data_IF_004511605825
#
_entry.id   IF_004511605825
#
_cell.length_a   1.000
_cell.length_b   1.000
_cell.length_c   1.000
_cell.angle_alpha   90.00
_cell.angle_beta   90.00
_cell.angle_gamma   90.00
#
_symmetry.space_group_name_H-M   'P 1'
#
loop_
_entity.id
_entity.type
_entity.pdbx_description
1 polymer ?
#
# COMPACT_ATOMS: atom_id res chain seq x y z
N UNK A 1 -72.96 18.96 26.74
CA UNK A 1 -72.21 19.98 27.14
C UNK A 1 -70.88 18.97 27.07
N UNK A 2 -70.12 18.77 26.30
CA UNK A 2 -69.65 18.80 24.90
C UNK A 2 -68.89 18.00 24.57
N UNK A 3 -69.43 17.71 23.02
CA UNK A 3 -68.61 17.02 22.41
C UNK A 3 -67.09 17.57 21.74
N UNK A 4 -65.99 17.59 21.37
CA UNK A 4 -64.65 17.79 20.72
C UNK A 4 -63.84 16.51 20.65
N UNK A 5 -64.18 16.50 19.21
CA UNK A 5 -63.32 16.93 18.27
C UNK A 5 -62.31 15.96 17.92
N UNK A 6 -62.87 15.11 17.00
CA UNK A 6 -62.04 13.63 15.87
C UNK A 6 -61.58 14.63 14.63
N UNK A 7 -60.04 15.14 14.33
CA UNK A 7 -59.67 15.54 13.06
C UNK A 7 -58.72 14.60 12.92
N UNK A 8 -59.05 14.01 11.17
CA UNK A 8 -58.24 13.09 10.74
C UNK A 8 -57.00 13.60 9.82
N UNK A 9 -55.90 12.86 9.40
CA UNK A 9 -55.10 13.58 8.62
C UNK A 9 -53.90 13.50 9.15
N UNK A 10 -52.39 12.57 8.64
CA UNK A 10 -51.41 12.49 7.79
C UNK A 10 -51.01 11.61 7.33
N UNK A 11 -51.76 11.18 6.10
CA UNK A 11 -50.86 9.99 4.99
C UNK A 11 -49.63 10.45 4.82
N UNK A 12 -48.63 9.06 5.44
CA UNK A 12 -47.12 9.38 5.23
C UNK A 12 -47.30 8.69 3.50
N UNK A 13 -47.04 9.54 2.84
CA UNK A 13 -46.36 8.99 1.86
C UNK A 13 -45.53 9.15 1.70
N UNK A 14 -45.13 7.30 1.38
CA UNK A 14 -43.98 6.56 1.21
C UNK A 14 -43.84 7.04 -0.75
N UNK A 15 -42.27 8.25 -0.21
CA UNK A 15 -41.87 8.28 -1.52
C UNK A 15 -40.78 7.48 -1.84
N UNK A 16 -41.37 6.46 -3.08
CA UNK A 16 -40.38 5.87 -3.90
C UNK A 16 -39.38 6.50 -4.21
N UNK A 17 -37.73 6.21 -3.24
CA UNK A 17 -36.73 6.82 -3.97
C UNK A 17 -36.17 5.87 -4.74
N UNK A 18 -36.53 6.02 -6.39
CA UNK A 18 -36.03 5.25 -7.24
C UNK A 18 -34.50 4.97 -7.24
N UNK A 19 -33.55 4.39 -6.60
CA UNK A 19 -32.24 3.74 -6.35
C UNK A 19 -31.48 3.78 -7.96
N UNK A 20 -30.54 5.09 -7.97
CA UNK A 20 -29.57 4.45 -8.83
C UNK A 20 -28.97 3.12 -8.44
N UNK A 21 -28.56 2.22 -9.57
CA UNK A 21 -28.15 0.98 -9.79
C UNK A 21 -26.75 1.62 -8.68
N UNK A 22 -26.45 0.35 -7.65
CA UNK A 22 -25.64 0.13 -7.04
C UNK A 22 -24.19 0.30 -7.73
N UNK A 23 -23.36 1.14 -7.54
CA UNK A 23 -22.20 1.16 -8.17
C UNK A 23 -21.19 0.95 -6.96
N UNK A 24 -20.18 -0.41 -7.27
CA UNK A 24 -19.89 -1.26 -6.19
C UNK A 24 -19.07 -0.40 -5.96
N UNK A 25 -18.70 -0.20 -4.23
CA UNK A 25 -17.59 0.68 -4.28
C UNK A 25 -15.83 0.61 -4.37
N UNK A 26 -15.87 -0.23 -5.59
CA UNK A 26 -14.75 -0.26 -6.15
C UNK A 26 -14.44 0.85 -7.45
N UNK A 27 -15.72 1.15 -7.39
CA UNK A 27 -15.42 2.03 -9.28
C UNK A 27 -14.39 3.08 -9.36
N UNK A 28 -13.31 3.85 -8.63
CA UNK A 28 -12.41 4.91 -8.38
C UNK A 28 -11.29 4.36 -7.65
N UNK A 29 -10.08 3.40 -7.62
CA UNK A 29 -9.37 3.58 -7.23
C UNK A 29 -8.90 4.80 -7.28
N UNK A 30 -8.61 6.05 -6.59
CA UNK A 30 -7.79 6.32 -6.30
C UNK A 30 -6.30 6.33 -6.21
N UNK A 31 -5.89 6.36 -6.78
CA UNK A 31 -3.74 6.30 -6.94
C UNK A 31 -3.24 6.23 -5.51
N UNK A 32 -3.14 5.46 -4.54
CA UNK A 32 -1.92 5.74 -3.30
C UNK A 32 -1.47 6.96 -3.20
N UNK A 33 -1.33 7.55 -3.03
CA UNK A 33 -0.10 8.90 -3.06
C UNK A 33 0.77 8.79 -2.31
N UNK A 34 1.29 7.84 -2.07
CA UNK A 34 2.61 7.67 -1.37
C UNK A 34 3.43 6.92 -2.10
N UNK A 35 3.10 6.57 -3.21
CA UNK A 35 3.84 5.08 -4.85
C UNK A 35 3.45 3.98 -4.08
N UNK A 36 4.73 3.39 -4.61
CA UNK A 36 4.43 1.93 -4.88
C UNK A 36 5.82 1.26 -4.13
N UNK A 37 6.75 2.14 -3.62
CA UNK A 37 7.80 1.81 -3.28
C UNK A 37 7.95 2.60 -2.09
N UNK A 38 7.58 1.73 -0.21
CA UNK A 38 8.29 2.42 0.95
C UNK A 38 9.47 1.83 1.81
N UNK A 39 10.15 2.79 2.04
CA UNK A 39 11.34 2.70 2.33
C UNK A 39 11.71 2.86 3.71
N UNK A 40 11.62 2.01 4.78
CA UNK A 40 12.00 2.09 6.51
C UNK A 40 13.43 2.55 6.63
N UNK A 41 13.01 3.73 7.86
CA UNK A 41 14.53 4.03 7.45
C UNK A 41 14.78 4.39 9.48
N UNK A 42 15.22 3.60 10.17
CA UNK A 42 15.63 3.70 11.42
C UNK A 42 15.49 5.39 12.10
N UNK A 43 14.16 5.58 13.26
CA UNK A 43 13.93 7.10 13.80
C UNK A 43 15.33 7.49 14.47
N UNK A 44 16.05 6.52 14.82
CA UNK A 44 17.57 6.80 15.71
C UNK A 44 18.91 7.45 14.41
N UNK A 45 18.25 7.17 13.34
CA UNK A 45 19.41 7.74 12.40
C UNK A 45 18.84 8.89 11.15
N UNK A 46 18.77 9.79 12.25
CA UNK A 46 18.54 11.22 11.10
C UNK A 46 19.72 11.82 10.00
N UNK A 47 20.78 11.12 10.52
CA UNK A 47 21.85 10.66 8.84
C UNK A 47 21.20 10.52 7.79
N UNK A 48 20.24 9.57 8.21
CA UNK A 48 19.27 8.62 6.64
C UNK A 48 18.38 9.58 6.16
N UNK A 49 17.87 10.12 6.50
CA UNK A 49 16.25 10.30 6.54
C UNK A 49 16.23 10.82 4.95
N UNK A 50 16.98 12.18 4.33
CA UNK A 50 16.87 12.89 2.99
C UNK A 50 17.62 11.30 2.19
N UNK A 51 18.46 11.12 2.25
CA UNK A 51 18.96 9.70 1.46
C UNK A 51 17.94 8.93 1.35
N UNK A 52 17.25 8.14 2.98
CA UNK A 52 15.85 7.21 2.63
C UNK A 52 14.95 7.84 1.35
N UNK A 53 14.42 9.11 1.73
CA UNK A 53 13.14 9.60 1.06
C UNK A 53 13.40 10.06 -0.33
N UNK A 54 15.26 10.14 -0.70
CA UNK A 54 14.91 9.89 -2.12
C UNK A 54 15.13 9.14 -3.44
N UNK A 55 15.61 7.75 -2.02
CA UNK A 55 15.60 6.55 -2.75
C UNK A 55 14.21 5.71 -3.21
N UNK A 56 13.66 6.30 -2.64
CA UNK A 56 11.77 5.76 -2.53
C UNK A 56 10.52 6.71 -2.66
N UNK A 57 9.44 6.04 -3.20
CA UNK A 57 8.42 6.71 -3.30
C UNK A 57 8.15 7.67 -1.94
N UNK A 58 7.56 6.89 -0.71
CA UNK A 58 7.47 7.47 0.36
C UNK A 58 9.08 7.14 1.56
N UNK A 59 9.07 7.31 2.07
CA UNK A 59 10.08 7.03 3.76
C UNK A 59 9.17 6.76 4.58
N UNK A 60 9.86 4.98 5.94
CA UNK A 60 8.39 5.29 6.60
C UNK A 60 10.01 5.09 7.64
N UNK A 61 9.89 6.39 8.67
CA UNK A 61 10.61 6.71 9.77
C UNK A 61 9.88 5.94 11.26
N UNK A 62 10.95 4.97 11.46
CA UNK A 62 10.69 3.57 12.23
C UNK A 62 11.29 4.32 13.70
N UNK A 63 9.80 4.71 14.81
CA UNK A 63 10.22 4.27 15.82
C UNK A 63 10.43 3.15 16.81
N UNK A 64 10.07 1.79 16.15
CA UNK A 64 9.22 0.91 16.55
C UNK A 64 10.86 -0.52 16.31
N UNK A 65 10.74 -1.31 15.52
CA UNK A 65 11.85 -2.28 16.27
C UNK A 65 13.25 -1.98 15.08
N UNK A 66 13.15 -1.18 14.67
CA UNK A 66 14.67 -0.41 14.31
C UNK A 66 15.11 0.06 15.17
N UNK A 67 14.58 0.81 16.48
CA UNK A 67 15.19 1.48 17.49
C UNK A 67 15.12 0.53 18.55
N UNK A 68 16.51 0.82 19.20
CA UNK A 68 16.92 0.20 20.34
C UNK A 68 16.09 0.92 21.70
N UNK A 69 15.57 0.25 22.82
CA UNK A 69 15.04 0.87 23.54
C UNK A 69 15.88 1.96 24.29
N UNK A 70 17.07 1.71 24.61
CA UNK A 70 17.81 3.41 25.07
C UNK A 70 17.46 4.56 24.39
N UNK A 71 17.63 4.12 22.58
CA UNK A 71 17.42 5.35 21.73
C UNK A 71 16.25 6.03 21.64
N UNK A 72 14.84 5.49 22.06
CA UNK A 72 13.80 5.62 21.73
C UNK A 72 13.24 7.01 22.09
N UNK A 73 13.80 7.46 23.03
CA UNK A 73 14.29 9.30 23.28
C UNK A 73 14.51 9.62 22.19
N UNK A 74 16.12 9.72 22.03
CA UNK A 74 16.55 10.15 20.93
C UNK A 74 16.01 9.94 19.78
N UNK A 75 15.31 8.92 19.27
CA UNK A 75 14.36 9.10 18.25
C UNK A 75 13.25 9.56 17.74
N UNK A 76 12.64 9.80 18.90
CA UNK A 76 11.23 10.54 19.08
C UNK A 76 11.66 12.09 18.88
N UNK A 77 12.71 12.71 19.46
CA UNK A 77 13.32 13.76 19.14
C UNK A 77 13.53 14.60 17.56
N UNK A 78 14.64 13.28 17.21
CA UNK A 78 15.00 13.60 15.58
C UNK A 78 13.88 13.21 14.87
N UNK A 79 12.89 12.13 15.12
CA UNK A 79 11.82 12.21 14.01
C UNK A 79 10.87 13.14 14.03
N UNK A 80 10.54 14.15 15.58
CA UNK A 80 9.66 14.99 15.53
C UNK A 80 10.36 16.16 14.79
N UNK A 81 11.26 16.28 14.63
CA UNK A 81 12.44 17.58 14.11
C UNK A 81 12.61 17.44 12.59
N UNK A 82 12.04 16.35 11.63
CA UNK A 82 12.65 16.13 10.34
C UNK A 82 12.41 17.45 9.41
N UNK A 83 12.69 18.00 8.94
CA UNK A 83 12.00 18.37 7.95
C UNK A 83 11.50 17.69 6.03
N UNK A 84 11.80 16.53 6.40
CA UNK A 84 10.90 15.75 5.26
C UNK A 84 8.86 15.77 4.60
N UNK A 85 8.96 16.09 3.37
CA UNK A 85 7.69 16.00 2.96
C UNK A 85 6.43 15.32 4.13
N UNK A 86 5.48 15.78 4.68
CA UNK A 86 4.77 14.83 4.73
C UNK A 86 3.63 14.27 4.09
N UNK A 87 3.70 14.79 3.32
CA UNK A 87 3.04 14.04 1.91
C UNK A 87 3.64 12.50 1.58
N UNK A 88 4.99 12.23 1.57
CA UNK A 88 5.88 11.29 1.32
C UNK A 88 6.49 10.75 2.77
N UNK A 89 5.78 10.95 3.83
CA UNK A 89 6.74 10.18 5.07
C UNK A 89 5.42 9.92 6.25
N UNK A 90 5.60 8.68 6.02
CA UNK A 90 5.19 7.81 6.96
C UNK A 90 5.99 7.59 8.45
N UNK A 91 4.94 7.85 9.49
CA UNK A 91 6.26 7.50 10.97
C UNK A 91 5.33 6.23 11.39
N UNK A 92 6.40 5.00 11.41
CA UNK A 92 5.79 3.84 12.47
C UNK A 92 6.00 4.19 13.66
N UNK A 93 5.12 4.84 14.73
CA UNK A 93 4.89 4.63 16.38
C UNK A 93 5.68 3.34 16.73
N UNK A 94 5.60 3.42 18.34
CA UNK A 94 5.59 1.79 18.97
C UNK A 94 3.99 1.22 19.04
N UNK A 95 4.19 -0.11 19.59
CA UNK A 95 2.90 -1.21 19.52
C UNK A 95 1.80 -0.11 20.50
N UNK A 96 0.60 -0.53 20.63
CA UNK A 96 -0.19 0.18 21.44
C UNK A 96 -0.24 -0.11 22.48
N UNK A 97 0.07 -1.57 23.01
CA UNK A 97 0.17 -2.09 24.15
C UNK A 97 1.42 -2.33 24.76
N UNK A 98 2.28 -1.54 24.12
CA UNK A 98 3.44 -0.78 24.32
C UNK A 98 4.05 -0.09 25.65
N UNK A 99 4.99 0.42 25.95
CA UNK A 99 5.36 1.21 26.81
C UNK A 99 5.64 2.92 26.19
N UNK A 100 6.13 2.83 25.00
CA UNK A 100 6.41 4.00 24.13
C UNK A 100 5.59 4.84 23.49
N UNK A 101 4.07 3.99 23.39
CA UNK A 101 3.33 4.28 22.14
C UNK A 101 2.68 6.17 22.82
N UNK A 102 2.44 6.37 24.05
CA UNK A 102 1.44 7.28 24.30
C UNK A 102 3.15 8.49 24.44
N UNK A 103 3.76 7.71 24.51
CA UNK A 103 5.54 8.95 24.33
C UNK A 103 5.69 9.61 22.51
N UNK A 104 5.30 8.49 22.19
CA UNK A 104 5.11 8.64 20.42
C UNK A 104 4.21 9.56 20.03
N UNK A 105 3.10 9.27 20.54
CA UNK A 105 1.47 10.04 19.95
C UNK A 105 2.24 11.44 20.73
N UNK A 106 2.72 12.08 21.67
CA UNK A 106 3.03 13.28 22.26
C UNK A 106 3.85 13.77 22.05
N UNK A 107 5.29 13.14 21.38
CA UNK A 107 6.07 13.60 20.44
C UNK A 107 5.56 14.12 18.62
N UNK A 108 4.33 13.34 18.30
CA UNK A 108 3.87 13.64 17.40
C UNK A 108 2.85 14.75 16.69
N UNK A 109 2.73 15.05 18.12
CA UNK A 109 1.36 15.84 18.46
C UNK A 109 1.92 17.29 17.87
N UNK A 110 3.03 17.78 18.10
CA UNK A 110 3.43 19.08 17.82
C UNK A 110 3.98 19.10 16.39
N UNK A 111 4.55 17.51 15.61
CA UNK A 111 4.08 17.75 14.11
C UNK A 111 3.82 17.52 13.02
N UNK A 112 2.21 17.14 13.78
CA UNK A 112 1.20 16.72 12.63
C UNK A 112 1.57 15.93 11.62
N UNK A 113 1.76 15.56 11.84
CA UNK A 113 2.17 13.97 10.37
C UNK A 113 0.65 13.52 9.84
N UNK A 114 0.90 13.78 8.49
CA UNK A 114 -0.03 12.73 7.62
C UNK A 114 -0.43 11.62 7.67
N UNK A 115 0.74 10.91 7.62
CA UNK A 115 0.56 9.32 7.79
C UNK A 115 1.25 8.98 9.08
N UNK A 116 0.64 7.68 9.76
CA UNK A 116 0.93 7.10 10.67
C UNK A 116 1.12 5.56 10.29
N UNK A 117 2.25 5.20 10.92
CA UNK A 117 1.59 3.56 10.66
C UNK A 117 1.26 3.14 12.03
N UNK A 118 0.34 2.15 12.48
CA UNK A 118 0.09 1.66 13.31
C UNK A 118 0.70 -0.20 13.59
N UNK A 119 1.56 -0.49 14.35
CA UNK A 119 2.07 -2.03 13.99
C UNK A 119 1.47 -2.49 15.09
N UNK A 120 1.44 -3.77 14.89
CA UNK A 120 0.54 -5.20 15.76
C UNK A 120 -1.08 -4.18 15.52
N UNK A 121 -1.32 -4.17 14.91
CA UNK A 121 -2.58 -3.09 14.65
C UNK A 121 -3.92 -4.27 14.86
N UNK A 122 -4.59 -4.53 16.10
CA UNK A 122 -5.42 -5.98 16.46
C UNK A 122 -7.37 -5.00 16.94
N UNK A 123 -7.22 -4.04 17.04
CA UNK A 123 -8.48 -3.63 17.41
C UNK A 123 -8.88 -1.79 17.18
N UNK A 124 -9.72 -1.59 17.11
CA UNK A 124 -10.01 -0.32 16.61
C UNK A 124 -10.38 0.58 18.01
N UNK A 125 -10.05 0.32 18.98
CA UNK A 125 -9.80 1.14 20.14
C UNK A 125 -8.33 1.66 20.12
N UNK A 126 -7.01 1.01 19.63
CA UNK A 126 -5.97 1.58 19.21
C UNK A 126 -5.59 2.52 18.35
N UNK A 127 -6.52 2.25 17.44
CA UNK A 127 -6.71 3.24 16.20
C UNK A 127 -6.78 4.96 16.56
N UNK A 128 -8.51 4.74 17.54
CA UNK A 128 -9.04 5.48 17.75
C UNK A 128 -8.28 6.58 18.83
N UNK A 129 -7.76 5.73 19.66
CA UNK A 129 -6.72 6.57 20.37
C UNK A 129 -5.35 7.21 19.34
N UNK A 130 -5.05 6.28 18.79
CA UNK A 130 -3.80 6.98 17.37
C UNK A 130 -4.60 8.32 17.17
N UNK A 131 -5.64 8.39 16.49
CA UNK A 131 -6.46 9.65 15.83
C UNK A 131 -6.88 10.58 16.65
N UNK A 132 -7.70 9.59 17.77
CA UNK A 132 -7.97 11.07 19.20
C UNK A 132 -6.31 12.16 19.50
N UNK A 133 -5.31 11.34 19.14
CA UNK A 133 -4.16 11.75 19.81
C UNK A 133 -3.50 12.68 18.28
N UNK A 134 -3.58 12.35 17.09
CA UNK A 134 -3.09 13.43 16.07
C UNK A 134 -4.31 13.37 14.85
N UNK A 135 -5.33 14.54 15.49
CA UNK A 135 -6.51 14.69 14.76
C UNK A 135 -6.42 14.69 13.13
N UNK A 136 -6.68 14.28 12.40
CA UNK A 136 -6.68 14.38 10.81
C UNK A 136 -5.18 13.76 10.39
N UNK A 137 -4.78 12.51 10.59
CA UNK A 137 -3.76 11.68 10.41
C UNK A 137 -4.57 10.73 9.42
N UNK A 138 -4.05 9.96 8.41
CA UNK A 138 -4.42 8.84 7.59
C UNK A 138 -3.12 7.77 8.37
N UNK A 139 -4.21 6.47 8.72
CA UNK A 139 -3.18 5.51 9.63
C UNK A 139 -3.51 4.34 8.29
N UNK A 140 -1.84 3.37 8.45
CA UNK A 140 -1.33 2.43 7.99
C UNK A 140 -1.90 1.35 9.07
N UNK A 141 -2.36 0.62 8.98
CA UNK A 141 -2.83 -0.23 9.81
C UNK A 141 -1.67 -1.59 9.69
N UNK A 142 -0.93 -2.11 10.55
CA UNK A 142 -0.11 -3.16 10.21
C UNK A 142 -0.19 -4.41 10.85
N UNK A 143 -0.94 -5.01 9.97
CA UNK A 143 -1.71 -6.76 10.28
C UNK A 143 -0.35 -7.91 10.25
N UNK A 144 0.11 -7.88 11.81
CA UNK A 144 1.29 -8.41 11.85
C UNK A 144 0.90 -9.15 12.90
N UNK A 145 -0.37 -9.90 13.90
CA UNK A 145 -0.11 -10.80 14.16
C UNK A 145 -1.43 -12.03 14.08
N UNK A 146 -1.51 -12.80 15.06
CA UNK A 146 -3.03 -13.86 14.60
C UNK A 146 -3.81 -12.91 14.66
N UNK A 147 -4.06 -12.00 15.77
CA UNK A 147 -5.56 -11.25 15.77
C UNK A 147 -5.50 -9.97 14.71
N UNK A 148 -4.14 -9.36 14.77
CA UNK A 148 -4.34 -8.51 13.60
C UNK A 148 -4.95 -8.67 12.36
N UNK A 149 -4.21 -9.96 11.50
CA UNK A 149 -4.66 -10.64 10.47
C UNK A 149 -6.64 -11.06 10.56
N UNK A 150 -7.12 -11.62 11.70
CA UNK A 150 -8.14 -11.72 11.97
C UNK A 150 -8.84 -9.98 11.99
N UNK A 151 -8.58 -9.11 12.57
CA UNK A 151 -9.15 -8.12 12.65
C UNK A 151 -9.18 -7.40 11.15
N UNK A 152 -8.54 -7.71 10.26
CA UNK A 152 -8.36 -6.78 9.20
C UNK A 152 -9.31 -5.98 8.23
N UNK A 153 -10.33 -7.14 8.31
CA UNK A 153 -11.82 -6.13 7.90
C UNK A 153 -12.12 -5.39 8.49
N UNK A 154 -12.31 -5.27 10.01
CA UNK A 154 -12.94 -4.63 10.91
C UNK A 154 -11.92 -3.11 10.48
N UNK A 155 -10.49 -3.63 10.74
CA UNK A 155 -9.60 -2.15 10.46
C UNK A 155 -10.08 -1.28 9.11
N UNK A 156 -9.99 -2.21 8.53
CA UNK A 156 -10.32 -1.65 7.26
C UNK A 156 -11.41 -0.95 7.30
N UNK A 157 -12.12 -1.04 7.45
CA UNK A 157 -13.86 -0.24 7.33
C UNK A 157 -13.69 1.13 8.55
N UNK A 158 -12.74 1.39 9.25
CA UNK A 158 -12.58 2.72 9.88
C UNK A 158 -12.21 3.86 8.97
N UNK A 159 -13.09 4.78 9.43
CA UNK A 159 -12.59 6.03 8.20
C UNK A 159 -11.43 6.52 8.42
N UNK A 160 -10.53 6.25 9.40
CA UNK A 160 -9.09 7.07 9.60
C UNK A 160 -8.10 5.73 8.60
N UNK A 161 -8.28 4.75 8.55
CA UNK A 161 -7.62 3.66 8.34
C UNK A 161 -7.52 3.95 6.70
N UNK A 162 -6.54 4.45 6.16
CA UNK A 162 -6.15 4.75 4.94
C UNK A 162 -5.90 3.42 3.81
N UNK A 163 -4.96 2.64 5.02
CA UNK A 163 -3.95 1.46 3.92
C UNK A 163 -3.81 0.46 5.18
N UNK A 164 -3.89 -0.97 4.82
CA UNK A 164 -3.48 -1.96 5.48
C UNK A 164 -2.32 -2.57 5.10
N UNK A 165 -1.50 -3.21 5.79
CA UNK A 165 0.09 -4.00 5.52
C UNK A 165 -0.10 -4.97 6.27
N UNK A 166 0.94 -6.25 6.01
CA UNK A 166 0.95 -7.12 7.01
C UNK A 166 2.47 -7.36 7.04
N UNK A 167 2.22 -8.14 8.30
CA UNK A 167 3.84 -8.38 8.26
C UNK A 167 3.97 -10.09 8.61
N UNK A 168 5.05 -10.87 7.83
CA UNK A 168 4.88 -12.45 8.05
C UNK A 168 6.00 -12.64 9.25
N UNK A 169 6.96 -12.29 9.69
CA UNK A 169 8.08 -12.81 10.60
C UNK A 169 6.91 -12.54 12.00
N UNK A 170 6.50 -11.40 12.31
CA UNK A 170 5.96 -10.71 13.61
C UNK A 170 4.50 -12.11 13.72
N UNK A 171 3.84 -12.23 12.39
CA UNK A 171 3.22 -13.03 12.67
C UNK A 171 3.22 -14.75 13.53
N UNK A 172 4.30 -15.19 12.70
CA UNK A 172 5.17 -16.50 12.96
C UNK A 172 5.13 -16.33 14.54
N UNK A 173 6.20 -15.11 15.32
CA UNK A 173 6.66 -14.96 16.38
C UNK A 173 4.89 -15.23 17.07
N UNK A 174 3.98 -14.37 17.07
CA UNK A 174 2.70 -14.26 17.58
C UNK A 174 2.15 -15.59 17.80
N UNK A 175 2.00 -16.30 16.21
CA UNK A 175 1.41 -18.12 16.54
C UNK A 175 2.74 -19.39 16.70
N UNK A 176 3.37 -18.14 17.98
CA UNK A 176 4.62 -19.26 18.66
C UNK A 176 5.69 -20.11 17.73
N UNK A 177 5.48 -20.09 16.36
CA UNK A 177 6.22 -20.44 15.48
C UNK A 177 7.75 -19.77 14.96
N UNK A 178 8.13 -20.32 14.32
CA UNK A 178 10.04 -20.23 13.89
C UNK A 178 10.41 -19.64 12.87
N UNK A 179 9.73 -19.43 11.76
CA UNK A 179 10.07 -18.76 10.36
C UNK A 179 8.93 -18.87 9.60
N UNK A 180 8.68 -17.59 9.03
CA UNK A 180 7.95 -17.50 8.23
C UNK A 180 7.87 -18.05 6.58
N UNK A 181 8.88 -18.68 6.04
CA UNK A 181 9.16 -19.13 4.99
C UNK A 181 9.67 -20.72 5.45
N UNK A 182 9.90 -21.40 3.87
CA UNK A 182 10.38 -22.25 4.30
C UNK A 182 12.03 -22.89 3.79
N UNK A 183 12.82 -23.12 4.01
CA UNK A 183 14.09 -23.51 3.35
C UNK A 183 14.85 -23.17 1.86
N UNK A 184 13.35 -23.36 1.11
CA UNK A 184 13.46 -22.71 -0.30
C UNK A 184 12.97 -21.19 -0.90
N UNK A 185 12.86 -20.43 0.33
CA UNK A 185 12.55 -19.26 0.42
C UNK A 185 11.13 -19.35 0.25
N UNK A 186 10.28 -19.66 0.30
CA UNK A 186 8.82 -20.03 -0.33
C UNK A 186 8.14 -19.85 0.93
N UNK A 187 6.98 -18.75 1.00
CA UNK A 187 5.95 -18.67 2.53
C UNK A 187 5.57 -19.92 2.96
N UNK A 188 5.17 -19.95 4.00
CA UNK A 188 4.30 -21.34 4.25
C UNK A 188 2.78 -20.86 4.16
N UNK A 189 1.91 -21.67 4.16
CA UNK A 189 0.82 -21.76 3.76
C UNK A 189 -0.38 -20.41 4.38
N UNK A 190 -0.14 -20.54 5.88
CA UNK A 190 -0.11 -19.60 7.13
C UNK A 190 -0.13 -18.02 6.68
N UNK A 191 0.92 -18.11 6.09
CA UNK A 191 1.57 -16.57 5.49
C UNK A 191 1.03 -16.50 4.25
N UNK A 192 1.22 -16.95 3.39
CA UNK A 192 0.48 -17.06 1.77
C UNK A 192 -1.28 -16.49 2.14
N UNK A 193 -1.93 -17.14 3.26
CA UNK A 193 -3.14 -17.15 3.64
C UNK A 193 -3.46 -15.43 4.18
N UNK A 194 -2.72 -15.02 5.19
CA UNK A 194 -2.48 -13.77 5.87
C UNK A 194 -2.32 -12.71 5.04
N UNK A 195 -1.06 -12.75 4.19
CA UNK A 195 -1.31 -11.87 2.96
C UNK A 195 -2.19 -11.64 1.64
N UNK A 196 -2.97 -12.87 1.46
CA UNK A 196 -4.45 -12.56 0.71
C UNK A 196 -5.10 -12.02 1.39
N UNK A 197 -5.44 -12.31 2.71
CA UNK A 197 -6.61 -12.00 3.63
C UNK A 197 -6.02 -10.77 4.05
N UNK A 198 -5.47 -9.71 4.24
CA UNK A 198 -4.97 -8.76 4.11
C UNK A 198 -5.31 -7.71 2.82
N UNK A 199 -4.64 -7.93 2.06
CA UNK A 199 -5.02 -7.82 0.71
C UNK A 199 -6.53 -7.81 0.34
N UNK A 200 -7.46 -8.60 0.21
CA UNK A 200 -8.77 -8.64 0.29
C UNK A 200 -9.48 -7.90 1.18
N UNK A 201 -9.33 -7.88 2.49
CA UNK A 201 -10.17 -6.76 3.04
C UNK A 201 -9.77 -5.11 3.26
N UNK A 202 -8.63 -5.39 2.90
CA UNK A 202 -7.97 -3.73 2.40
C UNK A 202 -8.80 -3.50 1.34
N UNK A 203 -8.84 -4.05 -0.40
CA UNK A 203 -9.58 -3.97 -1.37
C UNK A 203 -11.29 -3.71 -1.09
N UNK A 204 -11.56 -5.31 -0.05
CA UNK A 204 -12.90 -4.69 0.38
C UNK A 204 -13.59 -3.81 0.67
N UNK A 205 -12.42 -3.01 1.05
CA UNK A 205 -13.35 -1.37 1.78
C UNK A 205 -12.50 -0.19 1.20
N UNK A 206 -12.57 -0.20 0.12
CA UNK A 206 -11.77 0.75 -1.05
C UNK A 206 -10.41 1.06 -0.40
N UNK A 207 -9.60 0.44 0.54
CA UNK A 207 -8.13 1.05 1.03
C UNK A 207 -7.03 0.32 0.05
N UNK A 208 -6.08 1.18 1.00
CA UNK A 208 -4.76 0.60 -0.13
C UNK A 208 -4.33 -0.45 0.21
N UNK A 209 -3.25 -1.50 -0.21
CA UNK A 209 -2.47 -3.00 0.46
C UNK A 209 -1.64 -2.17 0.04
N UNK A 210 -0.66 -2.61 1.56
CA UNK A 210 1.02 -2.91 1.35
C UNK A 210 1.38 -4.26 1.48
N UNK A 211 2.21 -4.74 0.50
CA UNK A 211 3.01 -6.03 0.65
C UNK A 211 4.44 -5.76 1.45
N UNK A 212 4.20 -6.68 2.12
CA UNK A 212 5.10 -6.81 3.24
C UNK A 212 6.84 -6.91 3.02
N UNK A 213 7.86 -6.99 3.89
CA UNK A 213 9.14 -6.59 3.74
C UNK A 213 9.83 -7.62 3.49
N UNK A 214 10.98 -8.18 2.57
CA UNK A 214 11.29 -9.37 2.24
C UNK A 214 12.93 -9.03 2.80
N UNK A 215 13.14 -10.04 3.33
CA UNK A 215 14.18 -9.69 4.80
C UNK A 215 15.42 -10.05 3.91
N UNK A 216 15.77 -11.14 3.45
CA UNK A 216 16.96 -11.86 2.65
C UNK A 216 17.29 -10.23 1.55
N UNK A 217 18.42 -9.79 2.00
CA UNK A 217 18.94 -8.92 1.23
C UNK A 217 20.00 -9.83 -0.10
N UNK A 218 20.04 -10.91 0.42
CA UNK A 218 20.99 -11.64 -0.78
C UNK A 218 19.68 -11.96 -1.61
N UNK A 219 18.64 -12.28 -1.69
CA UNK A 219 17.87 -13.03 -2.49
C UNK A 219 17.38 -11.84 -3.64
N UNK A 220 18.06 -11.50 -4.34
CA UNK A 220 17.64 -10.81 -5.64
C UNK A 220 16.93 -10.96 -6.33
N UNK A 221 16.45 -12.34 -6.48
CA UNK A 221 15.45 -12.80 -7.32
C UNK A 221 14.27 -13.10 -6.90
N UNK A 222 13.65 -13.28 -5.33
CA UNK A 222 13.22 -13.40 -4.65
C UNK A 222 12.38 -12.27 -4.15
N UNK A 223 12.98 -11.19 -3.96
CA UNK A 223 12.73 -9.92 -3.56
C UNK A 223 11.59 -9.22 -5.01
N UNK A 224 12.05 -9.64 -6.02
CA UNK A 224 12.16 -8.93 -7.20
C UNK A 224 10.07 -9.63 -7.50
N UNK A 225 10.70 -11.15 -7.80
CA UNK A 225 9.73 -12.08 -8.00
C UNK A 225 8.32 -11.75 -7.10
N UNK A 226 8.38 -11.48 -5.70
CA UNK A 226 7.38 -11.11 -4.85
C UNK A 226 6.72 -9.72 -4.95
N UNK A 227 7.95 -8.40 -5.22
CA UNK A 227 7.32 -7.46 -5.44
C UNK A 227 6.27 -7.60 -7.18
N UNK A 228 6.45 -8.30 -7.95
CA UNK A 228 6.04 -8.60 -9.31
C UNK A 228 4.67 -9.38 -8.92
N UNK A 229 4.73 -10.08 -8.30
CA UNK A 229 3.55 -10.84 -7.83
C UNK A 229 2.61 -9.87 -6.71
N UNK A 230 3.11 -9.12 -5.94
CA UNK A 230 2.28 -8.24 -5.29
C UNK A 230 1.45 -7.12 -6.16
N UNK A 231 2.56 -6.31 -7.34
CA UNK A 231 1.67 -5.81 -8.02
C UNK A 231 0.57 -6.35 -9.19
N UNK A 232 0.84 -7.66 -9.35
CA UNK A 232 -0.24 -8.72 -10.30
C UNK A 232 -1.22 -8.91 -9.11
N UNK A 233 -1.33 -9.28 -7.99
CA UNK A 233 -1.96 -9.36 -7.39
C UNK A 233 -2.90 -8.04 -7.00
N UNK A 234 -2.54 -7.12 -6.98
CA UNK A 234 -3.39 -5.81 -6.70
C UNK A 234 -3.27 -5.09 -5.28
N UNK A 235 -1.96 -5.50 -4.80
CA UNK A 235 -1.41 -4.38 -3.97
C UNK A 235 -0.84 -3.29 -4.71
N UNK A 236 -0.85 -2.18 -3.65
CA UNK A 236 -0.83 -0.85 -3.67
C UNK A 236 0.70 -0.49 -3.71
N UNK A 237 1.18 -0.56 -3.08
CA UNK A 237 2.86 -0.58 -2.64
C UNK A 237 3.07 -2.16 -2.07
N UNK A 238 4.94 -2.04 -1.81
CA UNK A 238 6.09 -3.32 -1.28
C UNK A 238 6.30 -2.23 -0.39
N UNK A 239 6.21 -2.75 1.00
CA UNK A 239 7.72 -2.24 2.06
C UNK A 239 9.16 -2.57 2.12
N UNK A 240 10.33 -2.01 2.08
CA UNK A 240 11.85 -1.81 1.42
C UNK A 240 12.15 -1.39 2.95
N UNK A 241 13.15 -2.52 3.01
CA UNK A 241 14.49 -2.23 3.76
C UNK A 241 15.66 -1.55 3.13
N UNK A 242 15.55 -1.97 1.75
CA UNK A 242 17.58 -1.27 1.09
C UNK A 242 16.84 -0.61 0.33
N UNK A 243 17.46 0.40 -0.05
CA UNK A 243 17.24 0.99 -1.37
C UNK A 243 17.62 0.34 -3.03
N UNK A 244 17.67 -0.77 -2.81
CA UNK A 244 17.96 -1.52 -3.64
C UNK A 244 16.43 -2.15 -4.40
N UNK A 245 16.24 -2.34 -3.32
CA UNK A 245 14.33 -2.95 -3.39
C UNK A 245 13.45 -2.12 -4.08
N UNK A 246 13.50 -1.03 -3.76
CA UNK A 246 12.95 0.31 -3.96
C UNK A 246 12.59 0.58 -5.61
N UNK A 247 14.00 0.69 -5.79
CA UNK A 247 14.34 0.30 -7.28
C UNK A 247 13.33 -0.87 -7.95
N UNK A 248 13.41 -2.01 -7.58
CA UNK A 248 13.22 -3.19 -8.27
C UNK A 248 11.53 -3.08 -7.82
N UNK A 249 10.74 -2.66 -6.90
CA UNK A 249 9.46 -2.49 -6.41
C UNK A 249 8.97 -1.63 -7.28
N UNK A 250 9.08 -0.48 -7.83
CA UNK A 250 9.02 0.72 -8.63
C UNK A 250 8.89 -0.04 -9.94
N UNK A 251 9.90 -0.69 -10.34
CA UNK A 251 9.93 -1.53 -11.60
C UNK A 251 8.85 -2.22 -11.76
N UNK A 252 8.61 -3.25 -10.77
CA UNK A 252 7.44 -4.43 -10.97
C UNK A 252 6.06 -3.62 -10.89
N UNK A 253 6.04 -2.14 -10.36
CA UNK A 253 4.75 -1.76 -10.66
C UNK A 253 4.36 -0.70 -11.60
N UNK A 254 5.52 -0.58 -12.29
CA UNK A 254 5.19 0.27 -13.40
C UNK A 254 4.70 -0.98 -14.80
N UNK A 255 3.64 -0.66 -15.66
CA UNK A 255 3.36 -1.03 -16.69
C UNK A 255 4.35 -1.52 -17.89
N UNK A 256 4.19 -2.45 -18.55
CA UNK A 256 5.50 -2.26 -19.35
C UNK A 256 4.86 -1.51 -20.62
N UNK A 257 5.66 -0.87 -21.57
CA UNK A 257 4.89 -0.44 -22.63
C UNK A 257 3.94 -1.44 -23.37
N UNK A 258 4.14 -2.66 -23.67
CA UNK A 258 3.30 -3.20 -24.40
C UNK A 258 1.33 -3.55 -23.35
N UNK A 259 2.04 -3.81 -22.27
CA UNK A 259 0.66 -3.17 -20.86
C UNK A 259 -0.07 -2.12 -21.49
N UNK A 260 0.71 -1.11 -21.52
CA UNK A 260 0.37 0.24 -21.35
C UNK A 260 -0.51 0.54 -23.03
N UNK A 261 0.11 0.14 -24.04
CA UNK A 261 -0.24 0.30 -24.98
C UNK A 261 -1.59 -1.09 -25.56
N UNK A 262 -1.58 -1.97 -24.99
CA UNK A 262 -2.79 -3.18 -24.50
C UNK A 262 -3.88 -1.78 -24.16
N UNK A 263 -3.59 -1.54 -22.91
CA UNK A 263 -4.64 -0.92 -21.67
C UNK A 263 -5.36 0.26 -22.68
N UNK A 264 -4.27 1.56 -23.46
CA UNK A 264 -4.79 2.33 -24.24
C UNK A 264 -5.94 1.54 -25.49
N UNK A 265 -5.61 0.66 -26.17
CA UNK A 265 -6.40 0.06 -26.79
C UNK A 265 -7.35 -0.31 -26.85
N UNK A 266 -7.33 -1.21 -25.60
CA UNK A 266 -8.66 -1.59 -25.03
C UNK A 266 -9.77 -0.32 -24.76
N UNK A 267 -9.15 0.26 -23.57
CA UNK A 267 -10.47 1.52 -23.64
C UNK A 267 -10.71 2.40 -24.63
N UNK A 268 -10.10 2.56 -26.24
CA UNK A 268 -10.36 3.37 -27.28
C UNK A 268 -11.21 2.90 -27.80
N UNK A 269 -11.26 1.11 -28.14
CA UNK A 269 -12.03 -0.04 -28.37
C UNK A 269 -13.43 0.42 -27.51
N UNK A 270 -13.72 -0.01 -26.57
CA UNK A 270 -14.72 0.90 -25.42
C UNK A 270 -15.52 1.88 -25.85
N UNK A 271 -14.53 2.76 -25.75
CA UNK A 271 -15.45 4.20 -26.91
C UNK A 271 -16.32 3.83 -28.09
N UNK A 272 -15.77 2.84 -28.57
CA UNK A 272 -16.58 2.76 -29.79
C UNK A 272 -17.53 2.05 -29.87
N UNK A 273 -17.82 0.76 -28.78
CA UNK A 273 -18.94 0.15 -28.23
C UNK A 273 -19.76 0.44 -27.77
N UNK A 274 -20.89 0.14 -28.38
CA UNK A 274 -21.95 0.57 -27.16
C UNK A 274 -22.56 -0.74 -26.14
N UNK A 275 -22.12 -1.50 -26.49
CA UNK A 275 -22.22 -2.75 -25.43
C UNK A 275 -21.29 -3.19 -24.68
N UNK A 276 -21.61 -3.70 -23.48
CA UNK A 276 -20.43 -4.17 -22.69
C UNK A 276 -19.60 -5.38 -22.22
N UNK A 277 -19.63 -6.24 -23.40
CA UNK A 277 -18.97 -7.06 -24.44
C UNK A 277 -18.55 -6.66 -25.61
N UNK A 278 -17.41 -6.70 -25.95
CA UNK A 278 -16.55 -6.50 -27.11
C UNK A 278 -15.65 -7.47 -27.66
N UNK A 279 -15.07 -7.52 -28.89
CA UNK A 279 -13.89 -8.55 -29.49
C UNK A 279 -12.88 -7.16 -29.66
N UNK A 280 -11.39 -7.39 -28.94
CA UNK A 280 -10.38 -6.64 -29.10
C UNK A 280 -9.15 -7.37 -29.45
N UNK A 281 -8.11 -7.51 -30.71
CA UNK A 281 -7.48 -8.52 -30.88
C UNK A 281 -7.90 -10.07 -30.59
N UNK A 282 -8.44 -10.55 -31.05
CA UNK A 282 -9.05 -12.28 -30.93
C UNK A 282 -9.23 -12.30 -29.34
N UNK A 283 -9.48 -11.31 -28.64
CA UNK A 283 -9.22 -11.68 -27.17
C UNK A 283 -11.24 -10.57 -26.78
N UNK A 284 -12.26 -11.73 -25.52
CA UNK A 284 -13.02 -11.33 -25.34
C UNK A 284 -12.94 -10.29 -24.30
N UNK A 285 -13.38 -8.88 -24.32
CA UNK A 285 -13.77 -8.00 -23.20
C UNK A 285 -15.02 -7.84 -23.00
N UNK A 286 -14.84 -7.46 -21.50
CA UNK A 286 -15.83 -7.67 -20.73
C UNK A 286 -15.68 -6.71 -19.57
N UNK A 287 -16.41 -6.47 -18.70
CA UNK A 287 -16.56 -5.48 -16.87
C UNK A 287 -14.75 -5.78 -16.75
N UNK A 288 -14.87 -7.41 -16.04
CA UNK A 288 -13.22 -7.44 -15.18
C UNK A 288 -12.40 -6.58 -16.53
N UNK A 289 -11.97 -7.20 -17.75
CA UNK A 289 -10.67 -6.50 -18.75
C UNK A 289 -10.65 -5.34 -18.54
N UNK A 290 -12.37 -4.47 -18.66
CA UNK A 290 -11.66 -3.00 -18.61
C UNK A 290 -11.36 -2.65 -17.39
N UNK A 291 -11.93 -3.13 -16.13
CA UNK A 291 -11.37 -2.99 -14.87
C UNK A 291 -9.90 -3.31 -14.47
N UNK A 292 -9.41 -4.16 -15.19
CA UNK A 292 -7.67 -4.50 -15.60
C UNK A 292 -7.07 -3.45 -16.38
N UNK A 293 -7.55 -3.01 -17.58
CA UNK A 293 -7.09 -2.35 -18.63
C UNK A 293 -6.99 -0.68 -17.97
N UNK A 294 -8.12 -0.25 -17.24
CA UNK A 294 -8.45 1.43 -16.46
C UNK A 294 -7.15 1.12 -15.54
N UNK A 295 -7.01 0.31 -14.61
CA UNK A 295 -5.41 -0.22 -13.45
C UNK A 295 -4.57 0.46 -14.05
N UNK A 296 -4.34 -0.33 -15.15
CA UNK A 296 -3.17 -0.06 -15.97
C UNK A 296 -2.70 1.42 -16.63
N UNK A 297 -3.86 1.71 -17.46
CA UNK A 297 -3.65 3.17 -17.40
C UNK A 297 -3.47 3.89 -16.48
N UNK A 298 -3.68 3.72 -15.52
CA UNK A 298 -4.03 4.79 -13.91
C UNK A 298 -2.63 4.72 -14.03
N UNK A 299 -1.82 3.56 -13.57
CA UNK A 299 -0.59 3.41 -13.30
C UNK A 299 0.37 3.69 -14.28
N UNK A 300 0.24 3.74 -15.46
CA UNK A 300 0.81 4.30 -16.49
C UNK A 300 1.47 5.72 -16.31
N UNK A 301 -0.23 6.47 -15.73
CA UNK A 301 0.09 8.26 -15.93
C UNK A 301 0.88 7.97 -14.77
N UNK A 302 0.68 7.40 -13.68
CA UNK A 302 1.48 7.92 -12.47
C UNK A 302 2.95 7.86 -12.90
N UNK A 303 3.41 6.55 -13.28
CA UNK A 303 4.28 6.38 -13.52
C UNK A 303 5.56 7.34 -14.34
N UNK A 304 4.68 7.75 -15.45
CA UNK A 304 4.87 8.98 -16.41
C UNK A 304 5.10 10.20 -15.89
N UNK A 305 4.62 10.80 -14.83
CA UNK A 305 4.19 11.69 -13.94
C UNK A 305 5.68 11.48 -12.67
N UNK A 306 6.44 10.53 -12.51
CA UNK A 306 7.07 10.31 -11.61
C UNK A 306 8.61 10.76 -11.94
N UNK A 307 9.65 12.13 -11.59
CA UNK A 307 10.39 12.26 -12.01
C UNK A 307 11.75 11.62 -12.08
N UNK A 308 11.30 10.33 -11.28
CA UNK A 308 12.46 9.64 -10.68
C UNK A 308 12.62 7.95 -11.51
N UNK A 309 11.24 8.66 -12.81
CA UNK A 309 11.44 6.93 -13.33
C UNK A 309 12.35 7.46 -14.50
N UNK A 310 13.24 6.21 -14.39
CA UNK A 310 14.46 6.24 -15.52
C UNK A 310 13.82 6.48 -17.06
N UNK A 311 14.02 7.04 -17.69
CA UNK A 311 13.62 7.13 -18.93
C UNK A 311 14.07 5.91 -19.78
N UNK A 312 13.41 5.19 -20.36
CA UNK A 312 12.77 4.21 -20.96
C UNK A 312 14.31 3.78 -21.66
N UNK A 313 14.88 2.98 -21.80
CA UNK A 313 16.14 2.75 -22.23
C UNK A 313 15.78 1.69 -23.91
N UNK A 314 15.88 3.01 -24.68
CA UNK A 314 16.25 2.23 -26.21
C UNK A 314 16.85 1.37 -26.42
N UNK A 315 16.45 0.23 -26.82
CA UNK A 315 17.19 -1.06 -27.16
C UNK A 315 18.24 -0.84 -28.21
N UNK A 316 18.80 0.08 -28.86
CA UNK A 316 19.42 0.41 -29.90
C UNK A 316 21.23 1.12 -29.72
N UNK A 317 21.45 0.59 -28.74
CA UNK A 317 23.03 0.99 -28.18
C UNK A 317 23.82 -0.60 -27.96
N UNK A 318 23.37 -1.22 -28.87
CA UNK A 318 24.63 -2.03 -28.92
C UNK A 318 26.07 -1.47 -29.43
N UNK A 319 27.16 -0.66 -28.91
CA UNK A 319 28.33 -0.49 -29.33
C UNK A 319 28.99 -1.67 -30.19
N UNK A 320 29.29 -1.28 -31.36
CA UNK A 320 30.06 -2.28 -32.03
C UNK A 320 31.04 -1.61 -32.35
N UNK A 321 31.79 -2.29 -31.23
CA UNK A 321 33.33 -2.59 -30.94
C UNK A 321 33.97 -3.81 -29.73
N UNK A 322 33.74 -5.02 -30.74
CA UNK A 322 34.74 -6.11 -30.92
C UNK A 322 34.54 -6.84 -32.12
N UNK A 323 35.59 -6.34 -32.87
CA UNK A 323 36.29 -6.97 -33.70
C UNK A 323 37.61 -7.46 -32.86
N UNK A 324 37.41 -9.09 -32.96
CA UNK A 324 38.05 -9.55 -32.69
C UNK A 324 39.49 -9.83 -33.64
N UNK A 325 40.47 -9.61 -33.27
CA UNK A 325 41.94 -10.02 -34.63
C UNK A 325 42.14 -11.44 -34.91
N UNK A 326 41.83 -12.05 -35.84
CA UNK A 326 42.61 -12.91 -36.39
C UNK A 326 44.02 -13.88 -35.60
N UNK A 327 43.84 -14.87 -35.39
CA UNK A 327 45.01 -15.64 -35.15
C UNK A 327 45.77 -16.50 -36.72
N UNK A 328 46.69 -15.99 -37.03
CA UNK A 328 47.81 -16.25 -37.51
C UNK A 328 48.96 -16.62 -37.21
N UNK A 329 49.75 -17.98 -36.68
CA UNK A 329 50.37 -18.53 -36.30
C UNK A 329 50.21 -19.97 -35.54
#
# INVERSE_FOLDING_TARGET
MTHEHLTPGSRVTCRERHGAPDAHPGEGHETFPLGPSLLFCPGDRPDRFAKAADRADAVILDLEDAVAPENKRAAREAVAAHPLDPARTIIRVNAPDGPDFDADLRALSAHRPRWVMLPKASSLSAVDRLVGALPGVQVVALCETARGILAAPTLAAHPDVAALMWGGEDLIASLGGTSSRHADGSYRDVVRHARSSVLLAARAHGRSAIDAIHIDLADEDGWRTEAEDAAASGFTATACIHPAQAAAVRAAYAPSPAEAAWARGVLAAAERHSTGVFEHEGRMVDGPILRHARSLATRSLASALDPRTPAPHSPDQQSPDQQSPAQDS
#
